data_IF_585271437465
#
_entry.id   IF_585271437465
#
_cell.length_a   1.000
_cell.length_b   1.000
_cell.length_c   1.000
_cell.angle_alpha   90.00
_cell.angle_beta   90.00
_cell.angle_gamma   90.00
#
_symmetry.space_group_name_H-M   'P 1'
#
loop_
_entity.id
_entity.type
_entity.pdbx_description
1 polymer ?
#
# COMPACT_ATOMS: atom_id res chain seq x y z
N UNK A 1 5.96 8.05 38.19
CA UNK A 1 6.12 8.56 36.48
C UNK A 1 5.23 7.09 35.85
N UNK A 2 4.11 7.01 35.95
CA UNK A 2 3.51 6.23 35.59
C UNK A 2 2.71 6.79 34.55
N UNK A 3 3.35 5.58 33.41
CA UNK A 3 2.52 5.65 32.13
C UNK A 3 1.31 5.03 31.97
N UNK A 4 -0.03 5.53 31.61
CA UNK A 4 -1.25 4.95 31.16
C UNK A 4 -1.26 4.33 29.79
N UNK A 5 -0.81 3.46 28.96
CA UNK A 5 -1.04 2.89 28.20
C UNK A 5 -2.45 2.32 27.60
N UNK A 6 -2.98 2.96 26.77
CA UNK A 6 -3.99 2.68 26.04
C UNK A 6 -4.58 1.97 25.17
N UNK A 7 -4.91 0.83 24.65
CA UNK A 7 -5.04 0.35 23.39
C UNK A 7 -6.78 0.83 22.66
N UNK A 8 -6.54 1.19 21.74
CA UNK A 8 -7.92 1.28 21.00
C UNK A 8 -7.26 1.04 19.40
N UNK A 9 -7.65 -0.51 19.41
CA UNK A 9 -7.65 -1.33 18.03
C UNK A 9 -6.11 -1.51 17.73
N UNK A 10 -6.08 -0.97 15.92
CA UNK A 10 -4.40 -1.37 16.31
C UNK A 10 -3.47 0.02 16.18
N UNK A 11 -3.76 0.57 17.29
CA UNK A 11 -3.36 2.00 17.62
C UNK A 11 -2.54 1.90 18.97
N UNK A 12 -2.12 2.59 19.60
CA UNK A 12 -1.21 2.51 21.08
C UNK A 12 -1.11 3.85 21.57
N UNK A 13 -2.29 4.28 22.73
CA UNK A 13 -1.90 5.71 22.88
C UNK A 13 -1.27 5.50 24.21
N UNK A 14 -0.34 6.69 24.18
CA UNK A 14 0.94 6.77 25.24
C UNK A 14 0.35 8.08 26.23
N UNK A 15 -0.38 8.24 26.61
CA UNK A 15 -0.95 9.64 27.75
C UNK A 15 0.55 9.87 29.02
N UNK A 16 1.45 11.34 28.49
CA UNK A 16 2.02 11.92 29.16
C UNK A 16 1.52 13.03 29.78
N UNK A 17 1.20 13.55 30.91
CA UNK A 17 1.05 14.55 31.99
C UNK A 17 0.72 16.15 31.65
N UNK A 18 1.12 16.39 30.02
CA UNK A 18 1.71 17.67 29.99
C UNK A 18 1.28 17.99 28.52
N UNK A 19 -0.17 18.36 28.08
CA UNK A 19 -0.82 18.82 26.85
C UNK A 19 -0.39 18.68 25.25
N UNK A 20 0.85 17.74 25.28
CA UNK A 20 1.04 17.40 23.90
C UNK A 20 0.42 16.16 23.57
N UNK A 21 -0.13 15.84 22.75
CA UNK A 21 -0.83 14.73 22.22
C UNK A 21 0.36 14.73 21.16
N UNK A 22 1.09 14.06 21.33
CA UNK A 22 2.15 13.08 20.22
C UNK A 22 1.47 12.23 19.40
N UNK A 23 0.54 11.90 18.25
CA UNK A 23 0.47 11.30 17.55
C UNK A 23 1.61 10.58 16.96
N UNK A 24 2.00 9.37 17.33
CA UNK A 24 2.93 8.65 16.76
C UNK A 24 2.30 8.02 15.44
N UNK A 25 2.83 9.15 13.77
CA UNK A 25 2.59 8.97 13.03
C UNK A 25 3.24 7.43 12.78
N UNK A 26 2.68 6.19 12.71
CA UNK A 26 3.20 5.07 12.18
C UNK A 26 3.18 5.20 10.58
N UNK A 27 4.70 5.39 9.90
CA UNK A 27 5.06 5.50 8.81
C UNK A 27 5.01 4.16 8.61
N UNK A 28 3.36 4.05 7.32
CA UNK A 28 3.17 2.65 6.91
C UNK A 28 4.13 2.65 5.86
N UNK A 29 5.39 1.84 5.28
CA UNK A 29 5.32 2.38 4.09
C UNK A 29 4.45 1.73 2.49
N UNK A 30 5.14 2.54 1.74
CA UNK A 30 3.82 2.61 0.44
C UNK A 30 4.97 2.64 -0.84
N UNK A 31 4.16 2.39 -1.70
CA UNK A 31 4.66 2.22 -3.32
C UNK A 31 4.12 2.04 -3.80
N UNK A 32 4.27 2.90 -5.44
CA UNK A 32 3.24 2.97 -6.45
C UNK A 32 3.83 1.80 -7.07
N UNK A 33 2.89 1.25 -8.17
CA UNK A 33 3.19 0.08 -9.09
C UNK A 33 2.18 0.66 -10.36
N UNK A 34 3.16 0.79 -11.56
CA UNK A 34 2.73 0.92 -13.01
C UNK A 34 2.07 -0.26 -13.50
N UNK A 35 1.02 -1.10 -14.04
CA UNK A 35 0.92 -1.98 -14.85
C UNK A 35 0.73 -2.25 -15.90
N UNK A 36 1.42 -2.70 -16.79
CA UNK A 36 0.76 -3.07 -18.24
C UNK A 36 0.38 -4.23 -18.12
N UNK A 37 -0.99 -4.48 -19.16
CA UNK A 37 -1.64 -5.55 -19.34
C UNK A 37 -1.67 -6.37 -20.61
N UNK A 38 -1.88 -7.73 -20.46
CA UNK A 38 -2.17 -7.91 -22.09
C UNK A 38 -3.55 -7.78 -22.61
N UNK A 39 -3.82 -7.06 -23.94
CA UNK A 39 -4.73 -6.38 -24.76
C UNK A 39 -6.10 -7.66 -23.90
N UNK A 40 -7.06 -6.71 -23.81
CA UNK A 40 -8.62 -6.62 -23.65
C UNK A 40 -8.86 -7.52 -22.14
N UNK A 41 -7.13 -7.59 -21.60
CA UNK A 41 -7.45 -8.09 -19.93
C UNK A 41 -7.80 -6.61 -18.79
N UNK A 42 -7.36 -5.00 -19.36
CA UNK A 42 -7.23 -4.10 -18.52
C UNK A 42 -8.54 -4.49 -17.46
N UNK A 43 -9.07 -4.35 -17.74
CA UNK A 43 -10.58 -4.34 -17.13
C UNK A 43 -10.87 -6.00 -15.68
N UNK A 44 -10.03 -6.77 -16.06
CA UNK A 44 -9.95 -8.15 -14.98
C UNK A 44 -8.82 -7.80 -13.96
N UNK A 45 -7.45 -7.52 -14.83
CA UNK A 45 -6.78 -6.76 -13.86
C UNK A 45 -7.02 -5.86 -12.53
N UNK A 46 -7.62 -4.38 -13.01
CA UNK A 46 -8.53 -3.39 -12.69
C UNK A 46 -9.46 -3.96 -11.26
N UNK A 47 -10.03 -5.08 -11.65
CA UNK A 47 -10.97 -5.90 -10.68
C UNK A 47 -10.65 -6.82 -9.69
N UNK A 48 -9.46 -7.80 -9.86
CA UNK A 48 -7.99 -8.35 -9.08
C UNK A 48 -7.69 -7.54 -8.33
N UNK A 49 -7.21 -6.09 -9.32
CA UNK A 49 -5.83 -5.65 -7.73
C UNK A 49 -7.54 -4.44 -6.58
N UNK A 50 -8.79 -4.10 -7.19
CA UNK A 50 -9.33 -3.68 -6.51
C UNK A 50 -9.99 -4.02 -4.93
N UNK A 51 -9.91 -5.65 -5.44
CA UNK A 51 -10.33 -6.24 -4.63
C UNK A 51 -9.15 -6.72 -3.70
N UNK A 52 -7.89 -6.55 -3.43
CA UNK A 52 -6.77 -6.75 -2.83
C UNK A 52 -6.71 -6.28 -1.50
N UNK A 53 -6.60 -7.23 -0.75
CA UNK A 53 -6.59 -6.14 0.75
C UNK A 53 -5.64 -5.56 1.11
N UNK A 54 -4.30 -5.55 0.25
CA UNK A 54 -3.20 -4.23 0.46
C UNK A 54 -3.19 -3.61 -0.41
N UNK A 55 -4.31 -3.00 -1.58
CA UNK A 55 -4.09 -2.20 -2.48
C UNK A 55 -5.38 -1.06 -1.83
N UNK A 56 -4.42 -0.12 -1.94
CA UNK A 56 -5.38 1.30 -1.03
C UNK A 56 -5.91 1.85 -2.46
N UNK A 57 -5.89 2.31 -3.52
CA UNK A 57 -6.13 2.51 -4.50
C UNK A 57 -5.89 2.06 -6.15
N UNK A 58 -6.77 2.15 -6.71
CA UNK A 58 -6.69 1.96 -8.49
C UNK A 58 -7.01 2.72 -8.93
N UNK A 59 -6.16 3.30 -9.98
CA UNK A 59 -6.43 4.16 -11.75
C UNK A 59 -6.23 3.68 -12.56
N UNK A 60 -6.91 3.92 -13.68
CA UNK A 60 -6.67 3.47 -15.12
C UNK A 60 -6.25 4.75 -15.78
N UNK A 61 -5.07 4.41 -16.52
CA UNK A 61 -4.47 5.22 -17.07
C UNK A 61 -4.50 5.20 -18.47
N UNK A 62 -4.33 6.62 -19.47
CA UNK A 62 -4.19 6.60 -20.75
C UNK A 62 -2.24 6.87 -20.53
N UNK A 63 -1.74 5.80 -21.60
CA UNK A 63 -0.49 6.26 -21.71
C UNK A 63 0.59 4.81 -21.63
N UNK A 64 2.08 4.51 -21.44
CA UNK A 64 2.66 3.52 -21.70
C UNK A 64 2.22 2.68 -20.77
N UNK A 65 1.71 2.53 -19.82
CA UNK A 65 0.85 1.82 -18.83
C UNK A 65 -0.47 2.04 -18.22
N UNK A 66 -1.21 0.61 -18.39
CA UNK A 66 -2.94 1.00 -18.27
C UNK A 66 -3.48 1.16 -16.93
N UNK A 67 -2.62 0.86 -15.74
CA UNK A 67 -3.12 1.64 -14.73
C UNK A 67 -1.94 1.60 -13.34
N UNK A 68 -2.61 2.48 -12.34
CA UNK A 68 -1.21 2.61 -11.52
C UNK A 68 -1.81 2.43 -10.23
N UNK A 69 -1.41 1.74 -9.65
CA UNK A 69 -1.92 1.55 -8.16
C UNK A 69 -1.24 1.78 -6.83
N UNK A 70 -1.91 2.34 -5.76
CA UNK A 70 -0.67 2.74 -4.67
C UNK A 70 -1.59 1.01 -3.21
N UNK A 71 -0.38 0.96 -3.13
CA UNK A 71 -0.02 -0.59 -2.46
C UNK A 71 0.63 0.02 -0.80
N UNK A 72 -0.20 -0.35 0.40
CA UNK A 72 0.66 0.64 1.61
C UNK A 72 0.65 -0.80 2.31
N UNK A 73 1.81 -1.10 3.54
CA UNK A 73 1.57 -2.35 4.11
C UNK A 73 2.15 -1.78 5.54
N UNK A 74 2.18 -3.19 6.24
CA UNK A 74 2.44 -2.31 7.72
C UNK A 74 3.84 -2.43 7.90
N UNK A 75 4.69 -2.97 7.42
CA UNK A 75 6.36 -2.53 7.40
C UNK A 75 7.11 -3.26 5.30
N UNK A 76 8.57 -2.87 5.87
CA UNK A 76 9.08 -2.91 4.54
C UNK A 76 9.12 -4.48 3.87
N UNK A 77 9.19 -5.15 4.48
CA UNK A 77 9.63 -6.45 4.63
C UNK A 77 8.11 -7.21 4.27
N UNK A 78 6.92 -7.11 4.63
CA UNK A 78 5.57 -7.26 3.99
C UNK A 78 5.47 -6.48 2.58
N UNK A 79 5.66 -5.04 2.27
CA UNK A 79 5.52 -4.77 1.25
C UNK A 79 6.57 -5.06 0.23
N UNK A 80 7.90 -5.55 0.24
CA UNK A 80 9.05 -6.25 -0.69
C UNK A 80 8.20 -7.64 -0.97
N UNK A 81 7.66 -8.59 -0.24
CA UNK A 81 6.91 -9.75 -0.06
C UNK A 81 6.00 -9.49 -1.40
N UNK A 82 5.00 -9.00 -1.01
CA UNK A 82 4.02 -8.63 -1.74
C UNK A 82 3.86 -8.17 -3.36
N UNK A 83 5.20 -7.20 -3.32
CA UNK A 83 5.85 -6.66 -4.67
C UNK A 83 6.33 -7.54 -5.71
N UNK A 84 6.82 -8.63 -4.76
CA UNK A 84 7.42 -9.80 -5.25
C UNK A 84 6.92 -10.76 -6.00
N UNK A 85 6.47 -11.55 -5.19
CA UNK A 85 4.94 -12.54 -4.93
C UNK A 85 3.97 -12.19 -5.61
N UNK A 86 2.63 -12.19 -5.28
CA UNK A 86 1.75 -11.48 -5.12
C UNK A 86 0.91 -10.75 -6.39
N UNK A 87 1.68 -9.72 -6.71
CA UNK A 87 1.22 -9.21 -7.69
C UNK A 87 1.55 -9.40 -8.86
N UNK A 88 2.72 -9.70 -9.19
CA UNK A 88 3.35 -10.37 -10.34
C UNK A 88 2.69 -12.01 -10.85
N UNK A 89 1.68 -12.26 -9.80
CA UNK A 89 0.75 -13.58 -10.53
C UNK A 89 -0.49 -13.26 -11.13
N UNK A 90 -0.82 -12.18 -10.53
CA UNK A 90 -2.30 -12.00 -11.48
C UNK A 90 -2.55 -12.22 -13.09
N UNK A 91 -3.14 -12.61 -13.40
CA UNK A 91 -3.51 -13.12 -14.70
C UNK A 91 -4.03 -11.67 -15.57
N UNK A 92 -3.03 -12.01 -16.64
CA UNK A 92 -3.32 -10.82 -17.69
C UNK A 92 -2.63 -9.17 -17.69
N UNK A 93 -1.24 -9.66 -16.89
CA UNK A 93 -0.57 -8.64 -15.98
C UNK A 93 0.93 -8.84 -17.01
N UNK A 94 0.90 -8.28 -18.14
CA UNK A 94 1.98 -8.37 -19.21
C UNK A 94 3.57 -7.87 -18.34
N UNK A 95 3.40 -6.90 -17.44
CA UNK A 95 4.78 -5.86 -16.62
C UNK A 95 4.16 -4.88 -15.41
N UNK A 96 5.47 -4.90 -14.50
CA UNK A 96 4.93 -3.89 -13.49
C UNK A 96 6.44 -3.20 -13.44
N UNK A 97 6.22 -1.63 -13.06
CA UNK A 97 7.11 -0.85 -12.71
C UNK A 97 7.00 -0.64 -11.66
N UNK A 98 7.69 -1.02 -10.24
CA UNK A 98 7.76 -0.31 -8.68
C UNK A 98 8.00 0.91 -8.55
N UNK A 99 7.77 1.75 -7.83
CA UNK A 99 8.02 2.96 -7.41
C UNK A 99 7.77 3.30 -5.90
N UNK A 100 9.08 2.79 -5.12
CA UNK A 100 8.98 2.80 -3.84
C UNK A 100 8.71 4.47 -3.36
N UNK A 101 7.65 4.88 -2.17
CA UNK A 101 7.78 6.12 -1.76
C UNK A 101 8.99 6.57 -0.13
N UNK A 102 9.23 7.69 -0.30
CA UNK A 102 10.22 8.04 0.16
C UNK A 102 9.95 8.85 0.99
N UNK A 103 9.61 8.89 2.75
CA UNK A 103 9.50 10.84 3.12
C UNK A 103 10.28 11.69 3.14
N UNK A 104 10.09 12.90 2.82
CA UNK A 104 10.89 13.97 2.92
C UNK A 104 10.65 15.18 4.07
#
# INVERSE_FOLDING_TARGET
>A
MVRLIEQYGNQTVVSVSDKTRVQLEQNMPEAFVLFKTLPSQERNVYLALTNHSSVAEVHALYGEYDLIVRISAKDSKTLSGMLMSEFRQIEGIKDTQTLIAVDY
#
